data_IF_074585629131
#
_entry.id   IF_074585629131
#
_cell.length_a   1.000
_cell.length_b   1.000
_cell.length_c   1.000
_cell.angle_alpha   90.00
_cell.angle_beta   90.00
_cell.angle_gamma   90.00
#
_symmetry.space_group_name_H-M   'P 1'
#
loop_
_entity.id
_entity.type
_entity.pdbx_description
1 polymer ?
#
# COMPACT_ATOMS: atom_id res chain seq x y z
N UNK A 1 -25.20 -109.09 38.12
CA UNK A 1 -24.28 -107.54 38.44
C UNK A 1 -23.34 -107.62 37.67
N UNK A 2 -23.14 -106.19 37.07
CA UNK A 2 -22.43 -106.15 36.02
C UNK A 2 -21.54 -106.74 34.78
N UNK A 3 -21.25 -105.79 33.78
CA UNK A 3 -21.62 -106.18 32.58
C UNK A 3 -20.16 -105.98 31.50
N UNK A 4 -20.35 -106.47 30.26
CA UNK A 4 -20.06 -106.10 28.94
C UNK A 4 -19.35 -104.08 28.50
N UNK A 5 -18.22 -104.12 28.20
CA UNK A 5 -18.26 -103.16 27.04
C UNK A 5 -17.01 -103.09 26.17
N UNK A 6 -16.20 -104.01 25.18
CA UNK A 6 -15.63 -103.87 24.16
C UNK A 6 -15.47 -102.44 23.94
N UNK A 7 -13.87 -102.02 23.68
CA UNK A 7 -13.63 -100.70 22.76
C UNK A 7 -12.80 -101.21 21.68
N UNK A 8 -13.22 -100.75 20.28
CA UNK A 8 -12.40 -100.52 19.22
C UNK A 8 -11.87 -99.59 18.88
N UNK A 9 -10.21 -99.13 18.51
CA UNK A 9 -9.98 -97.48 18.75
C UNK A 9 -9.66 -97.88 17.08
N UNK A 10 -10.49 -96.45 16.30
CA UNK A 10 -10.31 -95.91 15.15
C UNK A 10 -9.79 -95.05 14.92
N UNK A 11 -8.57 -95.21 13.59
CA UNK A 11 -8.06 -93.53 13.80
C UNK A 11 -8.59 -92.42 13.56
N UNK A 12 -8.43 -91.47 13.78
CA UNK A 12 -8.37 -89.91 13.41
C UNK A 12 -7.19 -89.04 13.35
N UNK A 13 -6.88 -88.26 12.13
CA UNK A 13 -5.57 -87.42 11.41
C UNK A 13 -6.33 -86.14 12.12
N UNK A 14 -5.60 -85.28 13.12
CA UNK A 14 -6.13 -83.74 13.37
C UNK A 14 -5.23 -83.20 12.96
N UNK A 15 -5.45 -82.04 12.12
CA UNK A 15 -4.74 -81.34 10.88
C UNK A 15 -4.18 -80.55 12.37
N UNK A 16 -3.03 -79.38 12.72
CA UNK A 16 -2.84 -78.33 13.71
C UNK A 16 -2.54 -77.59 12.47
N UNK A 17 -3.38 -76.21 12.30
CA UNK A 17 -3.07 -74.84 11.32
C UNK A 17 -2.49 -74.09 12.97
N UNK A 18 -1.60 -73.63 12.91
CA UNK A 18 -1.03 -72.62 13.44
C UNK A 18 -0.42 -71.38 12.62
N UNK A 19 -0.91 -70.21 12.68
CA UNK A 19 -0.93 -68.96 11.57
C UNK A 19 0.77 -68.39 11.96
N UNK A 20 1.20 -68.14 11.05
CA UNK A 20 2.67 -67.10 10.80
C UNK A 20 2.52 -66.03 11.61
N UNK A 21 3.21 -65.72 11.93
CA UNK A 21 2.98 -63.93 12.46
C UNK A 21 3.09 -63.19 10.64
N UNK A 22 2.45 -62.25 10.54
CA UNK A 22 2.68 -61.13 9.68
C UNK A 22 3.26 -60.24 10.73
N UNK A 23 4.67 -60.11 10.35
CA UNK A 23 5.53 -59.17 10.35
C UNK A 23 4.65 -57.98 9.66
N UNK A 24 4.26 -56.79 10.43
CA UNK A 24 3.62 -55.68 9.55
C UNK A 24 4.98 -55.20 9.37
N UNK A 25 4.86 -55.16 7.80
CA UNK A 25 5.80 -54.53 7.09
C UNK A 25 4.67 -53.03 7.09
N UNK A 26 5.64 -52.13 7.85
CA UNK A 26 5.31 -50.45 7.40
C UNK A 26 5.53 -50.34 5.86
N UNK A 27 4.20 -50.58 4.88
CA UNK A 27 4.42 -50.22 3.52
C UNK A 27 5.18 -48.98 3.58
N UNK A 28 6.10 -48.50 3.06
CA UNK A 28 7.05 -47.56 2.59
C UNK A 28 5.43 -46.50 2.19
N UNK A 29 5.28 -45.39 2.68
CA UNK A 29 4.62 -44.30 2.50
C UNK A 29 4.60 -44.08 0.82
N UNK A 30 3.83 -44.39 -0.51
CA UNK A 30 4.30 -44.23 -1.38
C UNK A 30 4.49 -42.75 -1.95
N UNK A 31 5.76 -42.65 -2.97
CA UNK A 31 5.42 -41.00 -3.02
C UNK A 31 4.24 -40.96 -3.70
N UNK A 32 3.93 -39.84 -3.17
CA UNK A 32 3.67 -38.23 -3.09
C UNK A 32 3.49 -37.91 -4.50
N UNK A 33 2.79 -37.55 -5.76
CA UNK A 33 2.70 -36.86 -6.50
C UNK A 33 3.92 -35.65 -6.33
N UNK A 34 4.35 -34.95 -7.75
CA UNK A 34 4.88 -33.73 -7.42
C UNK A 34 3.99 -32.75 -8.25
N UNK A 35 3.63 -31.65 -7.97
CA UNK A 35 3.07 -30.31 -8.50
C UNK A 35 3.78 -28.73 -8.81
N UNK A 36 3.44 -28.43 -9.55
CA UNK A 36 4.46 -26.97 -9.92
C UNK A 36 2.99 -26.12 -9.12
N UNK A 37 3.81 -25.17 -7.99
CA UNK A 37 2.64 -24.31 -7.67
C UNK A 37 2.95 -22.95 -8.25
N UNK A 38 2.44 -21.86 -8.38
CA UNK A 38 2.84 -20.62 -9.38
C UNK A 38 1.78 -19.88 -8.09
N UNK A 39 2.60 -18.70 -7.88
CA UNK A 39 2.23 -16.88 -7.36
C UNK A 39 2.48 -16.39 -8.02
N UNK A 40 1.17 -15.41 -9.06
CA UNK A 40 1.23 -14.03 -8.91
C UNK A 40 1.11 -12.94 -8.64
N UNK A 41 1.67 -11.87 -8.84
CA UNK A 41 1.52 -10.89 -8.27
C UNK A 41 0.37 -10.00 -8.74
N UNK A 42 -0.74 -9.97 -9.13
CA UNK A 42 -1.78 -9.12 -10.19
C UNK A 42 -1.98 -8.00 -9.60
N UNK A 43 -1.37 -7.58 -8.52
CA UNK A 43 -1.93 -6.01 -8.41
C UNK A 43 -1.46 -5.02 -9.27
N UNK A 44 -2.03 -3.95 -9.02
CA UNK A 44 -1.63 -2.34 -9.97
C UNK A 44 -0.51 -1.54 -9.06
N UNK A 45 0.12 -1.43 -9.97
CA UNK A 45 1.22 0.25 -9.66
C UNK A 45 0.66 1.20 -10.29
N UNK A 46 0.38 2.46 -9.28
CA UNK A 46 0.55 3.68 -9.13
C UNK A 46 0.59 4.75 -8.65
N UNK A 47 0.61 5.95 -9.35
CA UNK A 47 1.55 6.85 -9.13
C UNK A 47 1.65 7.51 -7.77
N UNK A 48 0.02 7.87 -7.28
CA UNK A 48 0.13 8.59 -6.08
C UNK A 48 -0.40 7.28 -4.91
N UNK A 49 -0.07 7.32 -3.46
CA UNK A 49 -0.97 7.10 -2.96
C UNK A 49 -2.31 7.43 -1.81
N UNK A 50 -2.03 8.35 -1.74
CA UNK A 50 -3.04 9.31 -1.55
C UNK A 50 -3.45 10.53 -2.26
N UNK A 51 -4.68 11.32 -2.44
CA UNK A 51 -5.10 12.09 -3.45
C UNK A 51 -6.41 12.48 -2.73
N UNK A 52 -6.13 13.70 -2.33
CA UNK A 52 -7.66 14.62 -2.43
C UNK A 52 -8.01 15.93 -2.95
N UNK A 53 -8.96 16.90 -2.55
CA UNK A 53 -9.18 17.96 -2.53
C UNK A 53 -9.11 18.71 -1.32
N UNK A 54 -9.00 20.01 -1.40
CA UNK A 54 -9.47 20.67 -0.17
C UNK A 54 -10.12 22.45 -1.19
N UNK A 55 -11.01 22.95 -0.07
CA UNK A 55 -11.22 24.06 -0.39
C UNK A 55 -11.68 24.91 0.67
N UNK A 56 -11.74 26.43 0.27
CA UNK A 56 -12.24 27.19 1.79
C UNK A 56 -13.22 27.14 2.12
N UNK A 57 -14.22 28.21 2.85
CA UNK A 57 -15.63 28.51 3.26
C UNK A 57 -16.39 29.36 2.65
N UNK A 58 -15.62 30.43 2.02
CA UNK A 58 -15.97 31.49 1.07
C UNK A 58 -16.41 32.50 2.40
N UNK A 59 -17.56 33.51 1.97
CA UNK A 59 -18.18 34.07 3.34
C UNK A 59 -19.28 34.44 2.91
N UNK A 60 -20.55 35.15 4.00
CA UNK A 60 -21.59 35.43 3.58
C UNK A 60 -22.08 36.18 2.52
N UNK A 61 -20.87 36.78 1.82
CA UNK A 61 -20.84 37.73 0.53
C UNK A 61 -20.31 36.88 -0.55
N UNK A 62 -19.75 36.14 -0.30
CA UNK A 62 -18.69 35.33 -1.18
C UNK A 62 -19.30 33.81 -1.15
N UNK A 63 -20.22 33.44 -1.94
CA UNK A 63 -20.83 31.92 -1.99
C UNK A 63 -20.24 31.03 -2.82
N UNK A 64 -19.05 31.15 -2.79
CA UNK A 64 -18.23 30.29 -3.60
C UNK A 64 -16.73 30.21 -2.28
N UNK A 65 -16.39 28.65 -2.84
CA UNK A 65 -15.53 27.78 -2.12
C UNK A 65 -14.26 27.89 -1.70
N UNK A 66 -13.71 29.77 -1.98
CA UNK A 66 -12.42 30.17 -1.55
C UNK A 66 -12.01 30.25 -0.54
N UNK A 67 -10.31 30.27 -0.36
CA UNK A 67 -9.78 30.69 0.79
C UNK A 67 -9.44 32.32 0.67
N UNK A 68 -10.79 32.97 1.50
CA UNK A 68 -10.16 34.30 1.32
C UNK A 68 -9.25 34.76 2.07
N UNK A 69 -8.65 36.12 2.18
CA UNK A 69 -7.58 36.69 3.03
C UNK A 69 -8.18 36.89 4.26
N UNK A 70 -7.21 35.65 5.29
CA UNK A 70 -7.50 35.22 6.39
C UNK A 70 -8.08 34.43 7.08
N UNK A 71 -8.30 33.59 6.24
CA UNK A 71 -9.32 32.55 6.32
C UNK A 71 -8.07 31.43 5.88
N UNK A 72 -7.94 30.04 6.37
CA UNK A 72 -7.25 28.81 6.59
C UNK A 72 -8.51 27.73 6.21
N UNK A 73 -7.56 26.43 5.70
CA UNK A 73 -8.07 25.21 5.31
C UNK A 73 -7.14 24.53 5.78
N UNK A 74 -7.51 23.21 6.54
CA UNK A 74 -6.27 22.13 6.91
C UNK A 74 -7.18 20.92 6.48
N UNK A 75 -6.03 19.88 6.04
CA UNK A 75 -6.46 18.67 5.70
C UNK A 75 -5.31 17.90 6.40
N UNK A 76 -5.35 15.95 6.32
CA UNK A 76 -4.59 15.55 6.65
C UNK A 76 -4.25 14.01 5.79
N UNK A 77 -2.98 13.58 5.60
CA UNK A 77 -2.69 12.39 4.78
C UNK A 77 -1.40 11.77 5.23
N UNK A 78 -1.70 10.63 4.78
CA UNK A 78 -0.52 9.95 5.33
C UNK A 78 0.64 9.90 4.24
N UNK A 79 2.01 9.76 5.18
CA UNK A 79 3.06 9.56 4.38
C UNK A 79 4.24 9.19 5.47
N UNK A 80 4.91 8.24 4.69
CA UNK A 80 6.47 7.36 4.70
C UNK A 80 7.43 8.33 4.22
N UNK A 81 8.90 7.73 4.43
CA UNK A 81 10.06 8.56 4.60
C UNK A 81 10.43 8.52 3.04
N UNK A 82 10.88 9.82 2.10
CA UNK A 82 11.39 9.72 0.83
C UNK A 82 9.71 9.84 -0.12
N UNK A 83 8.50 9.52 0.51
CA UNK A 83 7.42 10.28 -0.45
C UNK A 83 7.45 11.90 -0.64
N UNK A 84 6.35 12.53 -0.73
CA UNK A 84 6.46 13.88 -0.95
C UNK A 84 5.33 14.57 -1.43
N UNK A 85 4.48 15.65 -0.83
CA UNK A 85 3.00 16.13 -0.54
C UNK A 85 3.32 17.16 -1.94
N UNK A 86 2.71 16.95 -3.00
CA UNK A 86 2.41 18.21 -4.21
C UNK A 86 0.92 18.85 -3.85
N UNK A 87 0.82 19.76 -3.79
CA UNK A 87 -0.38 20.15 -4.00
C UNK A 87 -0.70 21.39 -5.48
N UNK A 88 -2.01 21.87 -5.70
CA UNK A 88 -2.00 22.99 -6.18
C UNK A 88 -3.53 23.88 -6.47
N UNK A 89 -2.92 25.24 -5.95
CA UNK A 89 -4.49 26.02 -5.90
C UNK A 89 -4.44 27.45 -6.96
N UNK A 90 -5.25 28.05 -7.22
CA UNK A 90 -5.25 29.03 -8.40
C UNK A 90 -5.25 30.84 -7.27
N UNK A 91 -3.92 31.17 -7.53
CA UNK A 91 -3.77 32.66 -7.41
C UNK A 91 -5.24 33.56 -7.99
N UNK A 92 -6.19 33.44 -7.51
CA UNK A 92 -7.54 33.98 -7.54
C UNK A 92 -7.82 34.91 -8.50
N UNK A 93 -6.90 35.97 -8.28
CA UNK A 93 -7.03 36.54 -9.14
C UNK A 93 -6.02 37.27 -10.53
N UNK A 94 -5.67 36.25 -10.78
CA UNK A 94 -4.69 35.79 -11.85
C UNK A 94 -5.86 35.14 -13.22
N UNK A 95 -4.89 35.07 -14.43
CA UNK A 95 -5.44 34.48 -15.73
C UNK A 95 -4.61 33.07 -15.55
N UNK A 96 -3.64 32.69 -14.82
CA UNK A 96 -3.18 30.92 -14.99
C UNK A 96 -2.27 31.29 -14.37
N UNK A 97 -2.05 31.96 -12.80
CA UNK A 97 -1.03 31.55 -11.96
C UNK A 97 -1.59 30.59 -10.70
N UNK A 98 -0.57 29.81 -10.05
CA UNK A 98 -1.24 28.79 -9.20
C UNK A 98 0.20 29.50 -8.11
N UNK A 99 -0.10 28.62 -6.84
CA UNK A 99 0.69 28.37 -6.11
C UNK A 99 0.72 26.61 -5.69
N UNK A 100 1.99 26.38 -5.81
CA UNK A 100 2.24 24.83 -5.33
C UNK A 100 3.60 24.70 -4.78
N UNK A 101 4.01 23.70 -4.22
CA UNK A 101 5.54 23.93 -4.07
C UNK A 101 6.48 23.55 -5.40
N UNK A 102 7.54 23.65 -5.14
CA UNK A 102 8.71 22.98 -6.22
C UNK A 102 8.07 21.75 -7.22
N UNK A 103 8.28 21.71 -8.23
CA UNK A 103 7.70 20.52 -9.72
C UNK A 103 8.34 19.05 -8.62
N UNK A 104 9.02 19.10 -8.03
CA UNK A 104 9.46 17.92 -7.08
C UNK A 104 8.47 17.79 -5.70
N UNK A 105 7.68 18.60 -5.36
CA UNK A 105 6.97 18.67 -4.34
C UNK A 105 8.01 19.01 -2.92
N UNK A 106 6.91 18.60 -2.56
CA UNK A 106 7.54 18.69 -0.76
C UNK A 106 7.80 17.51 -0.09
N UNK A 107 9.61 17.79 0.24
CA UNK A 107 9.90 16.82 1.04
C UNK A 107 9.31 16.85 2.50
N UNK A 108 8.56 15.08 3.09
CA UNK A 108 7.90 15.07 4.15
C UNK A 108 8.66 15.28 5.38
N UNK A 109 10.35 14.35 5.14
CA UNK A 109 11.09 13.75 5.98
C UNK A 109 12.34 14.56 5.89
N UNK A 110 13.22 14.93 6.90
CA UNK A 110 14.56 15.40 6.83
C UNK A 110 15.54 13.96 6.34
N UNK A 111 16.43 14.26 5.96
CA UNK A 111 17.81 13.78 5.49
C UNK A 111 17.93 12.11 6.31
N UNK A 112 17.97 12.46 7.78
CA UNK A 112 18.14 12.13 8.68
C UNK A 112 16.36 10.84 9.39
N UNK A 113 15.59 11.36 8.63
CA UNK A 113 14.63 10.47 8.88
C UNK A 113 13.08 11.54 9.64
N UNK A 114 13.98 12.71 10.40
CA UNK A 114 12.96 13.16 11.09
C UNK A 114 11.64 13.69 9.95
N UNK A 115 10.32 13.63 10.44
CA UNK A 115 9.70 14.29 9.74
C UNK A 115 9.16 15.93 9.78
N UNK A 116 9.16 16.73 8.70
CA UNK A 116 9.05 17.63 8.71
C UNK A 116 8.03 18.66 9.37
N UNK A 117 8.32 19.39 9.87
CA UNK A 117 7.01 20.30 10.84
C UNK A 117 7.60 21.73 10.95
N UNK A 118 6.08 22.56 11.60
CA UNK A 118 6.37 23.97 11.71
C UNK A 118 6.11 24.62 10.24
N UNK A 119 6.87 25.56 10.18
CA UNK A 119 6.47 26.89 9.37
C UNK A 119 7.23 26.02 8.06
N UNK A 120 6.20 26.39 6.97
CA UNK A 120 7.49 25.71 5.24
C UNK A 120 6.51 26.66 4.32
N UNK A 121 6.67 28.21 4.50
CA UNK A 121 5.85 28.76 3.87
C UNK A 121 6.86 29.13 2.68
N UNK A 122 8.12 29.44 2.84
CA UNK A 122 9.24 29.19 2.13
C UNK A 122 9.53 28.53 0.93
N UNK A 123 9.18 27.30 1.24
CA UNK A 123 8.72 25.92 0.10
C UNK A 123 7.73 25.97 -1.06
N UNK A 124 7.24 27.01 -0.55
CA UNK A 124 5.79 27.30 -1.71
C UNK A 124 6.48 28.03 -2.64
N UNK A 125 6.18 28.30 -3.90
CA UNK A 125 5.95 28.71 -5.33
C UNK A 125 5.16 29.91 -5.97
N UNK A 126 5.13 30.92 -6.48
CA UNK A 126 3.85 31.43 -7.43
C UNK A 126 4.69 30.74 -8.87
N UNK A 127 3.48 30.23 -9.38
CA UNK A 127 3.77 29.92 -10.99
C UNK A 127 2.86 30.58 -11.47
N UNK A 128 3.53 30.64 -12.80
CA UNK A 128 2.81 30.92 -14.29
C UNK A 128 2.55 29.41 -15.05
N UNK A 129 1.12 29.04 -15.59
CA UNK A 129 1.17 27.71 -16.01
C UNK A 129 1.33 27.82 -17.53
N UNK A 130 1.80 29.37 -17.95
CA UNK A 130 1.60 29.33 -19.61
C UNK A 130 1.38 29.09 -20.36
N UNK A 131 -0.77 29.05 -19.83
CA UNK A 131 -1.37 28.95 -21.12
C UNK A 131 -2.24 30.06 -21.12
N UNK A 132 -2.12 31.22 -20.64
CA UNK A 132 -2.99 32.63 -20.88
C UNK A 132 -1.64 33.78 -20.70
N UNK A 133 -2.24 34.74 -21.25
CA UNK A 133 -1.66 36.05 -21.11
C UNK A 133 -2.37 36.79 -19.50
N UNK A 134 -1.35 36.89 -19.05
CA UNK A 134 -1.58 37.44 -17.27
C UNK A 134 -2.04 38.85 -17.69
N UNK A 135 -3.10 39.33 -17.75
CA UNK A 135 -3.11 41.24 -17.87
C UNK A 135 -3.10 41.91 -16.68
N UNK A 136 -2.71 43.23 -16.61
CA UNK A 136 -2.57 43.64 -15.53
C UNK A 136 -3.80 42.52 -14.41
N UNK A 137 -2.87 42.69 -13.36
CA UNK A 137 -3.37 41.99 -11.82
C UNK A 137 -3.61 43.35 -11.39
N UNK A 138 -5.18 43.02 -11.32
CA UNK A 138 -6.55 43.95 -10.60
C UNK A 138 -7.03 42.99 -9.41
N UNK A 139 -6.78 43.91 -7.83
CA UNK A 139 -7.41 43.31 -6.63
C UNK A 139 -8.73 43.54 -6.90
N UNK A 140 -9.43 44.64 -7.79
CA UNK A 140 -10.76 45.02 -7.75
C UNK A 140 -11.71 44.25 -9.10
N UNK A 141 -11.24 43.47 -9.63
CA UNK A 141 -12.11 42.47 -10.66
C UNK A 141 -11.81 41.25 -11.14
N UNK A 142 -12.71 40.63 -11.70
CA UNK A 142 -12.34 39.52 -11.62
C UNK A 142 -11.91 38.84 -12.83
N UNK A 143 -10.55 37.75 -11.94
CA UNK A 143 -9.52 37.32 -13.18
C UNK A 143 -10.04 35.77 -13.69
N UNK A 144 -11.13 35.40 -13.49
CA UNK A 144 -11.67 34.05 -13.72
C UNK A 144 -11.96 34.12 -15.55
N UNK A 145 -10.76 32.96 -15.84
CA UNK A 145 -11.15 32.73 -17.26
C UNK A 145 -11.03 34.00 -18.51
N UNK A 146 -10.09 35.06 -18.44
CA UNK A 146 -9.99 35.94 -19.37
C UNK A 146 -8.54 35.65 -20.06
N UNK A 147 -8.64 36.63 -20.86
CA UNK A 147 -6.83 36.36 -21.18
C UNK A 147 -7.02 35.80 -22.24
N UNK A 148 -5.18 36.32 -23.28
CA UNK A 148 -5.48 35.69 -24.47
C UNK A 148 -4.63 34.37 -24.16
N UNK A 149 -5.24 33.10 -24.95
CA UNK A 149 -3.96 31.85 -25.24
C UNK A 149 -3.13 32.11 -25.77
N UNK A 150 -1.93 31.46 -24.71
CA UNK A 150 -0.47 31.09 -25.27
C UNK A 150 -0.22 29.70 -25.06
N UNK A 151 1.01 29.42 -25.69
CA UNK A 151 1.25 28.37 -25.13
C UNK A 151 3.13 28.85 -24.96
N UNK A 152 3.62 28.93 -23.81
CA UNK A 152 4.26 29.43 -22.94
C UNK A 152 4.75 27.76 -21.68
N UNK A 153 6.19 27.71 -21.92
CA UNK A 153 6.42 26.81 -20.51
C UNK A 153 5.69 27.36 -19.30
N UNK A 154 5.43 26.19 -17.78
CA UNK A 154 5.33 26.78 -16.92
C UNK A 154 6.17 27.10 -16.00
N UNK A 155 6.66 28.32 -15.67
CA UNK A 155 7.52 29.11 -15.01
C UNK A 155 7.37 29.71 -13.26
N UNK A 156 8.27 29.39 -12.56
CA UNK A 156 8.55 30.27 -11.29
C UNK A 156 8.43 31.60 -11.91
N UNK A 157 7.43 32.28 -11.30
CA UNK A 157 7.02 33.78 -10.81
C UNK A 157 7.83 34.17 -9.35
N UNK A 158 9.58 34.09 -9.59
CA UNK A 158 10.20 33.95 -8.20
C UNK A 158 10.54 35.66 -7.85
N UNK A 159 9.86 35.91 -7.18
CA UNK A 159 9.10 38.02 -6.72
C UNK A 159 9.77 39.56 -7.19
N UNK A 160 9.93 38.31 -8.83
CA UNK A 160 9.97 39.89 -10.00
C UNK A 160 8.98 40.14 -10.26
N UNK A 161 8.79 39.72 -11.52
CA UNK A 161 7.54 39.72 -12.70
C UNK A 161 7.69 38.30 -13.12
N UNK A 162 6.25 38.28 -13.90
CA UNK A 162 5.37 36.97 -14.89
C UNK A 162 6.33 37.36 -15.75
N UNK A 163 5.83 36.54 -16.80
CA UNK A 163 6.37 36.68 -18.38
C UNK A 163 5.31 37.86 -19.39
N UNK A 164 3.78 38.84 -18.33
CA UNK A 164 3.71 39.85 -18.86
C UNK A 164 4.11 40.93 -18.36
N UNK A 165 4.97 41.10 -17.52
CA UNK A 165 5.32 42.21 -16.84
C UNK A 165 4.60 42.53 -15.51
N UNK A 166 3.75 41.34 -14.90
CA UNK A 166 3.20 41.99 -13.52
C UNK A 166 4.24 41.40 -12.18
N UNK A 167 3.97 42.51 -11.54
CA UNK A 167 5.14 42.06 -10.17
C UNK A 167 4.18 41.47 -9.11
N UNK A 168 4.47 40.54 -8.80
CA UNK A 168 4.46 39.51 -7.63
C UNK A 168 4.99 39.79 -6.55
N UNK A 169 4.76 39.65 -5.34
CA UNK A 169 5.07 38.90 -3.80
C UNK A 169 5.75 38.05 -3.75
N UNK A 170 6.47 37.04 -3.27
CA UNK A 170 6.89 35.74 -2.80
C UNK A 170 5.65 35.10 -2.63
N UNK A 171 5.47 34.06 -2.85
CA UNK A 171 4.27 32.93 -2.17
C UNK A 171 4.48 33.47 -0.89
N UNK A 172 5.11 32.85 0.41
CA UNK A 172 5.77 32.76 1.10
C UNK A 172 4.99 34.62 2.39
N UNK A 173 4.96 35.30 1.10
CA UNK A 173 4.29 36.74 1.95
C UNK A 173 2.89 36.52 1.72
N UNK A 174 2.31 36.07 1.02
CA UNK A 174 0.65 35.75 0.53
C UNK A 174 0.15 34.36 1.22
N UNK A 175 0.94 33.17 1.62
CA UNK A 175 0.56 32.18 2.12
C UNK A 175 1.23 31.82 2.94
N UNK A 176 0.93 31.39 3.75
CA UNK A 176 1.09 30.75 5.30
C UNK A 176 1.01 29.10 5.32
N UNK A 177 1.74 28.39 5.18
CA UNK A 177 1.43 26.55 5.54
C UNK A 177 2.53 26.06 6.82
N UNK A 178 1.98 25.13 7.16
CA UNK A 178 2.25 24.50 8.44
C UNK A 178 2.11 23.39 8.24
N UNK A 179 3.33 22.35 9.12
CA UNK A 179 2.82 20.80 8.95
C UNK A 179 2.79 20.52 10.63
N UNK A 180 1.75 19.50 10.87
CA UNK A 180 2.30 18.95 12.08
C UNK A 180 1.97 17.22 11.79
N UNK A 181 2.98 16.61 12.41
CA UNK A 181 2.74 14.95 12.02
C UNK A 181 2.41 14.27 13.72
N UNK A 182 1.76 13.80 13.14
CA UNK A 182 1.33 12.22 14.47
C UNK A 182 2.43 10.93 14.06
N UNK A 183 2.99 10.87 15.25
CA UNK A 183 4.10 9.41 14.86
C UNK A 183 3.32 8.13 14.61
N UNK A 184 2.38 8.06 15.71
CA UNK A 184 1.88 6.69 15.43
C UNK A 184 1.40 6.10 14.39
N UNK A 185 0.70 6.86 13.67
CA UNK A 185 -0.36 6.71 12.71
C UNK A 185 0.35 6.96 11.07
N UNK A 186 1.56 7.72 11.14
CA UNK A 186 2.21 8.67 9.89
C UNK A 186 1.60 9.67 9.39
N UNK A 187 0.93 10.48 9.85
CA UNK A 187 -0.31 11.09 9.44
C UNK A 187 0.40 12.61 9.46
N UNK A 188 0.80 13.27 8.31
CA UNK A 188 0.90 14.68 8.24
C UNK A 188 -0.89 15.33 8.50
N UNK A 189 -0.67 16.58 8.97
CA UNK A 189 -1.77 17.45 8.89
C UNK A 189 -1.03 18.87 8.49
N UNK A 190 -1.30 19.27 7.05
CA UNK A 190 -1.43 20.74 6.56
C UNK A 190 -2.15 21.98 6.62
N UNK A 191 -1.60 22.74 7.30
CA UNK A 191 -2.78 24.15 7.46
C UNK A 191 -2.26 25.25 6.46
N UNK A 192 -3.23 25.84 5.19
CA UNK A 192 -2.92 26.70 4.47
C UNK A 192 -3.24 27.57 4.79
N UNK A 193 -2.86 29.02 5.08
CA UNK A 193 -3.21 30.37 5.58
C UNK A 193 -3.47 30.98 4.54
N UNK A 194 -4.21 31.65 3.96
CA UNK A 194 -4.31 33.06 2.79
C UNK A 194 -4.03 34.56 3.91
N UNK A 195 -2.58 35.01 4.17
CA UNK A 195 -2.08 35.67 4.50
C UNK A 195 -1.93 37.42 3.48
N UNK A 196 -2.41 37.19 2.43
CA UNK A 196 -2.09 37.96 1.44
C UNK A 196 -2.91 39.49 1.44
N UNK A 197 -3.68 39.80 2.38
CA UNK A 197 -5.00 40.89 3.26
C UNK A 197 -4.27 42.00 3.51
N UNK A 198 -4.14 43.10 2.61
CA UNK A 198 -3.52 44.33 2.80
C UNK A 198 -2.06 43.99 2.40
N UNK A 199 -1.81 43.35 1.44
CA UNK A 199 -0.18 43.55 0.31
C UNK A 199 -1.14 44.08 -0.92
N UNK A 200 -0.22 44.00 -1.61
CA UNK A 200 -0.25 44.92 -3.17
C UNK A 200 -1.04 43.87 -3.82
N UNK A 201 -0.52 42.25 -3.48
CA UNK A 201 -1.15 41.17 -4.34
C UNK A 201 -2.16 41.00 -3.35
N UNK A 202 -3.06 40.89 -2.82
CA UNK A 202 -4.15 40.66 -2.24
C UNK A 202 -4.99 39.56 -3.17
N UNK A 203 -5.01 38.88 -2.93
CA UNK A 203 -5.88 37.33 -3.58
C UNK A 203 -7.01 36.21 -2.85
N UNK A 204 -7.87 35.89 -3.27
CA UNK A 204 -8.40 35.01 -2.74
C UNK A 204 -7.64 33.34 -3.05
N UNK A 205 -7.48 32.59 -2.77
CA UNK A 205 -7.42 31.46 -3.33
C UNK A 205 -8.03 29.81 -3.92
N UNK A 206 -8.31 29.58 -4.81
CA UNK A 206 -9.57 28.44 -5.13
C UNK A 206 -9.70 27.40 -4.81
N UNK A 207 -10.34 26.20 -4.48
CA UNK A 207 -10.31 24.88 -4.36
C UNK A 207 -9.37 23.92 -4.97
N UNK A 208 -8.74 23.97 -4.32
CA UNK A 208 -6.80 22.91 -4.92
C UNK A 208 -7.12 20.98 -4.89
N UNK A 209 -6.20 20.57 -5.34
CA UNK A 209 -5.52 19.42 -5.01
C UNK A 209 -4.72 19.32 -4.17
N UNK A 210 -4.27 18.12 -3.79
CA UNK A 210 -3.05 17.42 -3.17
C UNK A 210 -3.13 16.21 -3.64
N UNK A 211 -1.67 15.84 -4.07
CA UNK A 211 -1.37 13.94 -3.17
C UNK A 211 -0.43 13.85 -3.30
N UNK A 212 0.17 12.54 -2.37
CA UNK A 212 1.27 12.04 -1.99
C UNK A 212 2.14 11.19 -2.46
N UNK A 213 3.33 11.37 -3.32
CA UNK A 213 3.69 10.64 -4.26
C UNK A 213 3.81 9.27 -3.91
N UNK A 214 3.44 7.90 -4.67
CA UNK A 214 3.69 6.81 -4.68
C UNK A 214 5.37 6.23 -4.54
N UNK A 215 5.85 5.42 -3.87
CA UNK A 215 7.28 5.19 -3.80
C UNK A 215 7.95 3.40 -3.80
N UNK A 216 8.46 3.33 -4.12
CA UNK A 216 9.21 2.08 -4.53
C UNK A 216 10.51 1.51 -4.60
N UNK A 217 11.06 0.67 -4.14
CA UNK A 217 12.01 0.46 -3.65
C UNK A 217 13.47 1.87 -3.46
N UNK A 218 12.66 3.12 -2.49
CA UNK A 218 12.93 4.15 -2.47
C UNK A 218 13.13 5.22 -3.72
N UNK A 219 12.75 4.86 -4.84
CA UNK A 219 11.95 5.61 -5.71
C UNK A 219 11.01 6.21 -5.75
N UNK A 220 10.60 7.52 -5.92
CA UNK A 220 9.28 7.39 -6.51
C UNK A 220 8.59 7.24 -7.85
N UNK A 221 7.49 6.96 -7.87
CA UNK A 221 6.66 6.53 -9.24
C UNK A 221 6.60 7.32 -10.26
N UNK A 222 6.42 8.73 -9.60
CA UNK A 222 6.88 9.72 -10.31
C UNK A 222 7.32 11.20 -9.77
N UNK A 223 8.16 11.15 -10.08
CA UNK A 223 9.00 12.50 -8.69
C UNK A 223 8.72 14.02 -9.61
N UNK A 224 7.27 14.27 -10.31
CA UNK A 224 6.99 15.75 -10.60
C UNK A 224 5.46 15.17 -11.01
N UNK A 225 4.69 14.74 -10.27
CA UNK A 225 3.40 14.64 -10.22
C UNK A 225 1.97 15.57 -11.08
N UNK A 226 2.60 16.99 -11.19
CA UNK A 226 1.21 17.98 -11.39
C UNK A 226 2.51 18.73 -12.53
N UNK A 227 3.35 19.38 -12.60
CA UNK A 227 4.01 19.26 -13.71
C UNK A 227 5.18 19.55 -13.67
N UNK A 228 6.24 19.51 -14.78
CA UNK A 228 8.13 19.86 -14.94
C UNK A 228 8.46 21.64 -15.05
N UNK A 229 8.91 22.16 -14.43
CA UNK A 229 9.35 23.88 -14.68
C UNK A 229 10.01 23.85 -15.94
N UNK A 230 9.91 24.60 -16.64
CA UNK A 230 10.59 24.65 -18.20
C UNK A 230 9.19 23.68 -19.17
N UNK A 231 8.79 23.65 -19.18
CA UNK A 231 7.72 22.17 -19.89
C UNK A 231 6.31 22.87 -19.83
N UNK A 232 5.54 22.57 -21.14
CA UNK A 232 3.67 22.28 -21.21
C UNK A 232 3.19 21.91 -20.22
N UNK A 233 2.03 22.58 -19.59
CA UNK A 233 0.94 21.94 -19.26
C UNK A 233 0.57 19.97 -19.55
N UNK A 234 0.45 19.50 -19.17
CA UNK A 234 0.60 18.17 -19.18
C UNK A 234 -1.20 17.52 -19.44
N UNK A 235 -1.97 18.41 -20.08
CA UNK A 235 -3.02 18.38 -20.01
C UNK A 235 -3.88 17.73 -18.95
N UNK A 236 -3.47 17.24 -18.00
CA UNK A 236 -3.81 16.44 -17.05
C UNK A 236 -5.44 17.29 -16.05
N UNK A 237 -4.92 18.87 -16.09
CA UNK A 237 -5.77 19.92 -15.25
C UNK A 237 -5.61 20.65 -14.40
N UNK A 238 -4.52 21.12 -14.86
CA UNK A 238 -3.38 22.21 -13.67
C UNK A 238 -3.61 23.37 -14.36
N UNK A 239 -3.66 23.76 -15.91
CA UNK A 239 -4.55 24.58 -16.41
C UNK A 239 -5.56 25.45 -16.22
N UNK A 240 -6.69 24.01 -15.58
CA UNK A 240 -8.14 24.56 -15.22
C UNK A 240 -8.23 25.27 -13.77
N UNK A 241 -7.00 24.55 -13.19
CA UNK A 241 -7.04 25.02 -11.92
C UNK A 241 -6.71 26.90 -11.63
N UNK A 242 -5.44 26.59 -12.77
CA UNK A 242 -4.83 28.29 -12.82
C UNK A 242 -5.74 28.95 -13.22
N UNK A 243 -6.49 28.59 -13.97
CA UNK A 243 -7.39 29.69 -15.05
C UNK A 243 -8.63 30.15 -14.35
N UNK A 244 -9.32 28.78 -13.72
CA UNK A 244 -10.23 29.36 -13.41
C UNK A 244 -10.99 28.68 -12.00
N UNK A 245 -9.90 28.36 -10.98
CA UNK A 245 -10.15 27.46 -9.87
C UNK A 245 -10.82 25.95 -9.85
N UNK A 246 -10.83 25.48 -11.23
CA UNK A 246 -11.80 24.24 -11.50
C UNK A 246 -10.79 23.32 -11.23
N UNK A 247 -10.95 22.67 -10.00
CA UNK A 247 -9.99 21.15 -9.61
C UNK A 247 -10.10 19.58 -10.29
N UNK A 248 -11.54 20.13 -10.42
CA UNK A 248 -12.53 18.72 -11.03
C UNK A 248 -11.56 17.59 -11.98
N UNK A 249 -11.04 18.31 -13.16
CA UNK A 249 -10.15 17.26 -13.95
C UNK A 249 -9.16 17.00 -13.14
N UNK A 250 -8.22 17.92 -12.69
CA UNK A 250 -6.87 16.97 -11.80
C UNK A 250 -7.13 16.28 -10.55
N UNK A 251 -8.03 16.71 -9.95
CA UNK A 251 -8.80 15.57 -8.58
C UNK A 251 -9.18 14.17 -9.31
N UNK A 252 -9.79 14.40 -10.59
CA UNK A 252 -10.16 13.12 -10.99
C UNK A 252 -9.27 12.55 -12.06
N UNK A 253 -8.17 12.72 -12.49
CA UNK A 253 -6.71 12.08 -12.68
C UNK A 253 -5.78 11.59 -11.40
N UNK A 254 -5.41 12.73 -10.60
CA UNK A 254 -5.09 11.84 -9.17
C UNK A 254 -6.01 10.69 -8.53
N UNK A 255 -7.46 10.92 -8.24
CA UNK A 255 -7.58 9.93 -8.14
C UNK A 255 -7.66 8.67 -9.09
N UNK A 256 -8.13 8.25 -10.10
CA UNK A 256 -7.51 7.67 -11.10
C UNK A 256 -6.19 7.03 -10.99
N UNK A 257 -5.22 7.67 -10.48
CA UNK A 257 -3.66 7.48 -10.42
C UNK A 257 -3.58 7.15 -8.93
N UNK A 258 -4.19 6.90 -7.46
CA UNK A 258 -3.99 6.71 -6.58
C UNK A 258 -4.44 5.25 -6.43
N UNK A 259 -3.71 4.74 -5.47
CA UNK A 259 -3.51 3.01 -5.17
C UNK A 259 -2.33 2.90 -4.69
N UNK A 260 -2.39 1.77 -3.47
CA UNK A 260 -1.23 1.43 -3.13
C UNK A 260 -0.46 0.18 -4.04
N UNK A 261 0.82 0.51 -4.07
CA UNK A 261 1.86 -0.81 -4.73
C UNK A 261 1.82 -1.68 -3.66
N UNK A 262 1.81 -3.25 -3.68
CA UNK A 262 1.88 -4.60 -2.61
C UNK A 262 2.68 -4.97 -3.33
N UNK A 263 3.80 -5.32 -2.87
CA UNK A 263 4.64 -6.28 -3.34
C UNK A 263 4.30 -7.55 -2.65
N UNK A 264 4.70 -8.51 -2.80
CA UNK A 264 4.50 -9.39 -2.61
C UNK A 264 6.07 -10.31 -1.72
N UNK A 265 6.03 -10.90 -0.56
CA UNK A 265 7.37 -11.39 -0.12
C UNK A 265 7.89 -12.91 -0.90
N UNK A 266 9.05 -12.95 -0.85
CA UNK A 266 9.11 -14.14 -0.99
C UNK A 266 8.33 -15.42 -0.25
N UNK A 267 7.93 -16.63 -0.41
CA UNK A 267 6.48 -17.03 -0.29
C UNK A 267 6.57 -18.54 0.23
N UNK A 268 6.26 -18.74 1.62
CA UNK A 268 6.51 -19.70 2.28
C UNK A 268 5.78 -20.77 1.82
N UNK A 269 5.86 -21.79 1.58
CA UNK A 269 4.75 -22.90 1.14
C UNK A 269 5.02 -23.87 2.05
N UNK A 270 4.10 -24.86 2.91
CA UNK A 270 4.08 -25.81 3.82
C UNK A 270 3.25 -27.10 3.22
N UNK A 271 3.84 -27.88 3.50
CA UNK A 271 3.07 -29.23 2.72
C UNK A 271 2.96 -30.56 4.41
N UNK A 272 1.70 -30.64 4.51
CA UNK A 272 1.46 -31.24 6.32
C UNK A 272 0.77 -32.22 6.32
N UNK A 273 0.59 -32.99 7.22
CA UNK A 273 -0.47 -33.91 7.05
C UNK A 273 -1.48 -34.21 8.39
N UNK A 274 -2.94 -33.75 7.72
CA UNK A 274 -3.73 -33.95 9.02
C UNK A 274 -3.76 -32.92 9.61
N UNK A 275 -4.84 -32.89 10.17
CA UNK A 275 -4.75 -31.52 11.99
C UNK A 275 -5.08 -30.49 11.29
N UNK A 276 -4.70 -29.55 12.56
CA UNK A 276 -4.74 -27.83 12.18
C UNK A 276 -3.69 -27.13 11.18
N UNK A 277 -3.95 -26.46 10.65
CA UNK A 277 -2.93 -24.97 10.24
C UNK A 277 -1.28 -24.74 11.33
N UNK A 278 -0.39 -25.50 11.11
CA UNK A 278 0.51 -25.58 11.77
C UNK A 278 1.43 -24.18 11.68
N UNK A 279 0.61 -23.17 10.91
CA UNK A 279 1.60 -21.49 11.38
C UNK A 279 0.60 -20.54 12.08
N UNK A 280 -0.58 -20.64 11.95
CA UNK A 280 -1.52 -19.66 12.98
C UNK A 280 -2.85 -20.27 13.03
N UNK A 281 -3.49 -19.74 14.03
CA UNK A 281 -5.00 -19.89 13.86
C UNK A 281 -5.77 -18.43 14.27
N UNK A 282 -6.70 -18.02 13.71
CA UNK A 282 -7.32 -16.63 13.87
C UNK A 282 -8.03 -16.88 15.61
N UNK A 283 -7.89 -15.63 15.81
CA UNK A 283 -8.47 -15.16 17.39
C UNK A 283 -7.32 -15.92 18.24
N UNK A 284 -6.09 -16.25 17.72
CA UNK A 284 -4.77 -16.35 18.66
C UNK A 284 -3.89 -15.61 18.72
N UNK A 285 -2.98 -15.70 19.03
CA UNK A 285 -1.91 -14.39 18.97
C UNK A 285 -0.72 -15.26 18.27
N UNK A 286 0.62 -14.75 17.74
CA UNK A 286 0.77 -15.32 16.93
C UNK A 286 2.15 -16.59 17.81
N UNK A 287 2.38 -17.37 17.46
CA UNK A 287 2.81 -18.66 18.21
C UNK A 287 4.38 -18.48 18.63
N UNK A 288 4.91 -17.09 18.14
CA UNK A 288 6.38 -17.11 18.52
C UNK A 288 7.21 -17.77 17.67
N UNK A 289 6.80 -18.61 16.25
CA UNK A 289 8.15 -19.36 15.46
C UNK A 289 8.15 -18.99 14.48
N UNK A 290 8.20 -17.40 14.31
CA UNK A 290 8.33 -16.26 13.17
C UNK A 290 7.54 -16.09 12.13
N UNK A 291 6.16 -16.37 12.08
CA UNK A 291 5.22 -15.73 11.35
C UNK A 291 5.62 -14.44 11.21
N UNK A 292 5.59 -13.54 12.18
CA UNK A 292 5.76 -12.65 12.14
C UNK A 292 6.98 -12.12 11.70
N UNK A 293 7.87 -12.51 11.19
CA UNK A 293 9.22 -12.21 10.72
C UNK A 293 8.78 -11.94 9.21
N UNK A 294 7.69 -13.04 8.17
CA UNK A 294 7.15 -12.62 7.02
C UNK A 294 6.44 -11.43 7.28
N UNK A 295 5.23 -11.48 8.12
CA UNK A 295 4.46 -10.18 8.12
C UNK A 295 4.93 -9.46 8.34
N UNK A 296 5.98 -8.88 8.83
CA UNK A 296 6.59 -8.12 9.13
C UNK A 296 7.99 -7.19 7.92
N UNK A 297 8.78 -8.42 7.53
CA UNK A 297 10.11 -8.68 7.14
C UNK A 297 9.68 -9.12 5.97
N UNK A 298 9.00 -9.81 5.39
CA UNK A 298 8.97 -10.75 4.48
C UNK A 298 10.21 -12.06 4.57
N UNK A 299 10.25 -11.98 5.39
CA UNK A 299 11.76 -13.08 5.80
C UNK A 299 10.87 -14.22 6.56
N UNK A 300 11.02 -15.61 5.57
CA UNK A 300 10.14 -16.55 6.31
C UNK A 300 11.42 -17.81 6.48
N UNK A 301 12.21 -17.16 6.22
CA UNK A 301 13.61 -18.73 6.63
C UNK A 301 13.23 -18.92 8.35
N UNK A 302 13.39 -18.03 9.32
CA UNK A 302 12.65 -18.76 10.87
C UNK A 302 11.67 -19.63 11.00
N UNK A 303 10.56 -19.42 10.41
CA UNK A 303 9.09 -19.61 10.34
C UNK A 303 9.44 -21.61 9.49
N UNK A 304 10.41 -20.97 8.11
CA UNK A 304 10.83 -22.62 7.37
C UNK A 304 11.31 -23.37 8.69
N UNK A 305 12.50 -22.80 8.98
CA UNK A 305 13.23 -23.51 10.14
C UNK A 305 12.77 -24.34 10.72
N UNK A 306 11.72 -23.72 11.85
CA UNK A 306 11.18 -24.17 13.02
C UNK A 306 10.03 -25.44 12.58
N UNK A 307 9.38 -25.21 10.96
CA UNK A 307 7.94 -26.09 10.68
C UNK A 307 8.96 -27.21 10.31
N UNK A 308 10.16 -27.45 9.62
CA UNK A 308 10.69 -28.50 8.89
C UNK A 308 11.00 -29.09 9.93
N UNK A 309 10.78 -29.37 11.70
CA UNK A 309 10.94 -29.93 12.53
C UNK A 309 9.35 -30.84 13.18
N UNK A 310 9.00 -29.52 13.04
CA UNK A 310 7.05 -29.98 13.46
C UNK A 310 6.43 -31.03 13.16
N UNK A 311 6.22 -31.93 13.74
CA UNK A 311 5.33 -33.24 14.13
C UNK A 311 4.56 -33.25 12.62
N UNK A 312 4.22 -33.83 11.73
CA UNK A 312 2.99 -33.27 11.14
C UNK A 312 3.37 -32.69 9.43
N UNK A 313 4.57 -32.12 9.80
CA UNK A 313 4.83 -31.27 8.87
C UNK A 313 5.49 -32.12 7.52
N UNK A 314 5.17 -32.46 6.28
CA UNK A 314 5.88 -33.43 5.46
C UNK A 314 7.23 -32.31 4.62
N UNK A 315 6.92 -31.62 3.95
CA UNK A 315 7.98 -30.65 3.11
C UNK A 315 7.93 -29.18 3.69
N UNK A 316 8.56 -28.32 3.33
CA UNK A 316 8.33 -26.71 3.89
C UNK A 316 9.32 -26.39 2.39
N UNK A 317 9.08 -25.05 1.98
CA UNK A 317 9.31 -24.52 0.42
C UNK A 317 9.28 -23.03 0.73
N UNK A 318 10.71 -22.48 0.14
CA UNK A 318 10.58 -20.65 0.18
C UNK A 318 10.73 -20.42 -1.59
N UNK A 319 9.25 -19.87 -1.85
CA UNK A 319 9.82 -19.51 -3.73
C UNK A 319 10.03 -17.99 -3.42
N UNK A 320 11.68 -17.67 -4.59
CA UNK A 320 11.82 -16.59 -4.74
C UNK A 320 12.71 -16.10 -3.36
N UNK A 321 13.52 -14.95 -3.69
CA UNK A 321 14.39 -14.68 -2.69
C UNK A 321 14.82 -12.86 -2.51
N UNK A 322 13.23 -12.57 -3.29
CA UNK A 322 13.24 -10.83 -3.51
C UNK A 322 11.70 -10.73 -3.38
N UNK A 323 11.21 -9.74 -3.27
CA UNK A 323 9.50 -9.33 -3.10
C UNK A 323 9.27 -9.80 -4.93
N UNK A 324 7.88 -10.18 -4.89
CA UNK A 324 7.07 -10.20 -6.11
C UNK A 324 6.36 -8.99 -6.36
N UNK A 325 7.06 -7.78 -7.34
CA UNK A 325 6.12 -6.75 -7.30
C UNK A 325 5.32 -6.92 -8.43
N UNK A 326 4.57 -5.83 -8.38
CA UNK A 326 2.92 -5.76 -9.42
C UNK A 326 3.19 -6.80 -10.98
N UNK A 327 2.70 -7.89 -11.32
CA UNK A 327 3.13 -8.09 -13.04
C UNK A 327 4.11 -9.24 -12.80
N UNK A 328 4.75 -9.35 -11.22
CA UNK A 328 5.66 -10.63 -11.19
C UNK A 328 5.21 -11.84 -10.71
N UNK A 329 5.96 -13.09 -10.99
CA UNK A 329 5.79 -14.43 -10.12
C UNK A 329 6.54 -14.68 -9.92
N UNK A 330 6.64 -15.96 -9.32
CA UNK A 330 7.29 -17.32 -8.27
C UNK A 330 7.31 -18.50 -9.05
N UNK A 331 7.26 -19.43 -8.91
CA UNK A 331 7.02 -20.81 -9.09
C UNK A 331 7.96 -21.50 -8.79
N UNK A 332 7.38 -22.87 -8.65
CA UNK A 332 7.86 -23.81 -7.39
C UNK A 332 7.64 -25.13 -7.71
N UNK A 333 8.45 -26.49 -7.65
CA UNK A 333 8.01 -27.86 -7.22
C UNK A 333 7.94 -28.53 -6.22
N UNK A 334 6.13 -28.87 -5.83
CA UNK A 334 6.32 -29.49 -4.61
C UNK A 334 6.33 -30.75 -4.47
N UNK A 335 6.53 -31.46 -3.48
CA UNK A 335 5.89 -32.65 -3.33
C UNK A 335 5.46 -32.95 -2.28
N UNK A 336 4.05 -33.93 -2.50
CA UNK A 336 2.79 -33.99 -1.38
C UNK A 336 2.35 -35.46 -1.58
N UNK A 337 1.56 -36.03 -0.49
CA UNK A 337 1.19 -37.61 -0.43
C UNK A 337 -0.08 -37.19 -0.19
N UNK A 338 -0.52 -38.41 -0.53
CA UNK A 338 -2.32 -38.29 -0.30
C UNK A 338 -3.34 -37.94 0.90
N UNK A 339 -3.78 -37.01 0.94
CA UNK A 339 -4.41 -36.46 2.37
C UNK A 339 -3.69 -35.26 2.55
N UNK A 340 -2.01 -34.99 2.30
CA UNK A 340 -1.60 -33.59 2.37
C UNK A 340 -2.60 -32.11 2.19
N UNK A 341 -1.83 -31.04 2.96
CA UNK A 341 -2.57 -30.02 2.77
C UNK A 341 -1.67 -29.24 2.66
N UNK A 342 -1.80 -27.85 1.74
CA UNK A 342 -0.46 -27.03 1.77
C UNK A 342 -1.40 -25.25 2.44
N UNK A 343 -0.23 -25.12 2.86
CA UNK A 343 -0.57 -23.85 3.06
C UNK A 343 0.54 -22.86 2.84
N UNK A 344 0.01 -21.66 3.06
CA UNK A 344 0.70 -20.53 2.02
C UNK A 344 1.34 -19.44 2.67
N UNK A 345 1.78 -18.52 2.65
CA UNK A 345 2.06 -17.08 4.02
C UNK A 345 3.23 -16.35 2.79
N UNK A 346 2.70 -15.19 2.60
CA UNK A 346 3.48 -14.12 1.85
C UNK A 346 2.99 -12.89 2.86
N UNK A 347 4.05 -11.65 3.26
CA UNK A 347 4.25 -10.73 3.25
C UNK A 347 3.15 -9.69 2.15
N UNK A 348 2.05 -8.76 2.81
CA UNK A 348 1.62 -7.60 2.20
C UNK A 348 3.35 -6.51 2.23
N UNK A 349 3.46 -6.03 1.40
CA UNK A 349 4.72 -5.90 2.12
C UNK A 349 4.76 -3.98 2.00
N UNK A 350 3.92 -3.54 2.03
CA UNK A 350 3.55 -2.35 2.71
C UNK A 350 2.99 -2.04 4.33
N UNK A 351 2.72 -3.09 4.63
CA UNK A 351 1.82 -3.02 6.21
C UNK A 351 3.43 -3.28 6.87
N UNK A 352 2.57 -2.70 8.08
CA UNK A 352 3.33 -2.57 9.15
C UNK A 352 3.36 -4.81 9.47
N UNK A 353 2.50 -5.35 9.51
CA UNK A 353 2.49 -6.52 9.92
C UNK A 353 1.06 -7.76 9.62
N UNK A 354 1.16 -7.14 8.02
CA UNK A 354 -0.42 -7.91 7.14
C UNK A 354 0.69 -9.28 6.41
N UNK A 355 -0.56 -10.01 6.26
CA UNK A 355 0.33 -11.46 5.52
C UNK A 355 -0.95 -12.00 4.65
N UNK A 356 -1.08 -12.60 3.62
CA UNK A 356 -1.52 -13.09 2.64
C UNK A 356 -1.61 -14.87 3.21
N UNK A 357 -2.31 -15.32 3.34
CA UNK A 357 -2.42 -16.81 3.70
C UNK A 357 -3.61 -17.21 3.15
N UNK A 358 -3.69 -18.80 3.29
CA UNK A 358 -5.09 -19.31 3.55
C UNK A 358 -5.07 -20.13 4.92
N UNK A 359 -5.94 -19.30 5.84
CA UNK A 359 -6.30 -20.26 7.39
C UNK A 359 -6.48 -21.66 7.09
N UNK A 360 -7.32 -22.31 5.97
CA UNK A 360 -7.48 -24.08 6.00
C UNK A 360 -7.21 -24.40 4.74
N UNK A 361 -6.24 -25.55 5.37
CA UNK A 361 -5.15 -25.80 4.49
C UNK A 361 -6.02 -26.72 2.82
N UNK A 362 -5.29 -25.98 2.01
CA UNK A 362 -5.71 -26.61 0.49
C UNK A 362 -5.56 -27.61 0.39
N UNK A 363 -6.23 -28.94 -0.31
CA UNK A 363 -5.86 -30.26 -0.58
C UNK A 363 -4.98 -30.32 -1.88
N UNK A 364 -3.58 -30.79 -1.59
CA UNK A 364 -2.58 -30.99 -2.76
C UNK A 364 -3.30 -31.54 -3.45
N UNK A 365 -4.46 -32.35 -3.97
CA UNK A 365 -4.19 -32.84 -4.94
C UNK A 365 -5.45 -31.79 -6.06
N UNK A 366 -5.71 -30.68 -5.00
CA UNK A 366 -6.55 -29.93 -5.61
C UNK A 366 -5.45 -29.59 -7.26
N UNK A 367 -6.22 -29.03 -8.23
CA UNK A 367 -5.21 -28.22 -9.21
C UNK A 367 -6.19 -27.29 -9.83
N UNK A 368 -5.35 -26.25 -10.69
CA UNK A 368 -6.18 -25.11 -11.49
C UNK A 368 -5.91 -23.99 -10.30
N UNK A 369 -6.69 -22.85 -10.43
CA UNK A 369 -6.67 -21.68 -9.52
C UNK A 369 -7.29 -21.70 -8.33
N UNK A 370 -6.72 -21.36 -7.15
CA UNK A 370 -6.83 -21.41 -5.56
C UNK A 370 -6.94 -20.23 -4.95
N UNK A 371 -6.75 -19.01 -5.83
CA UNK A 371 -7.27 -17.53 -5.68
C UNK A 371 -7.76 -17.36 -4.32
N UNK A 372 -9.21 -18.07 -4.25
CA UNK A 372 -10.38 -17.39 -3.60
C UNK A 372 -10.20 -18.34 -2.13
N UNK A 373 -8.84 -18.90 -1.72
CA UNK A 373 -8.55 -19.77 -0.55
C UNK A 373 -7.52 -18.46 0.31
N UNK A 374 -7.36 -17.39 -0.45
CA UNK A 374 -5.98 -16.52 0.03
C UNK A 374 -6.85 -15.69 0.32
N UNK A 375 -6.81 -15.18 1.94
CA UNK A 375 -7.14 -14.44 2.84
C UNK A 375 -6.14 -13.38 3.23
N UNK A 376 -6.43 -11.89 3.53
CA UNK A 376 -5.28 -11.02 4.20
C UNK A 376 -5.30 -11.15 5.49
N UNK A 377 -4.50 -11.13 6.40
CA UNK A 377 -4.62 -11.16 7.34
C UNK A 377 -3.43 -10.07 8.44
N UNK A 378 -3.84 -9.90 9.68
CA UNK A 378 -3.32 -8.92 10.49
C UNK A 378 -2.32 -9.92 11.33
N UNK A 379 -1.04 -9.80 11.78
CA UNK A 379 -0.47 -10.74 12.69
C UNK A 379 -0.48 -10.30 14.51
N UNK A 380 -0.98 -9.18 14.83
CA UNK A 380 -1.44 -8.15 15.89
C UNK A 380 -0.39 -8.19 16.53
N UNK A 381 1.39 -7.70 15.69
CA UNK A 381 2.73 -8.17 16.33
C UNK A 381 3.04 -7.00 16.10
N UNK A 382 2.68 -5.81 15.19
CA UNK A 382 3.18 -4.29 15.18
C UNK A 382 1.88 -3.27 14.80
N UNK A 383 2.03 -2.18 15.52
CA UNK A 383 0.91 -1.47 15.79
C UNK A 383 0.62 -0.90 14.04
N UNK A 384 -0.77 -0.81 13.52
CA UNK A 384 -0.78 -0.27 12.22
C UNK A 384 -0.74 1.04 11.95
N UNK A 385 0.02 1.34 10.82
CA UNK A 385 -0.34 2.31 9.65
C UNK A 385 -0.95 2.83 8.52
N UNK A 386 -0.87 3.42 7.82
CA UNK A 386 -1.30 3.59 6.36
C UNK A 386 -0.50 2.75 5.40
N UNK A 387 -1.11 1.89 4.67
CA UNK A 387 -0.51 1.04 4.06
C UNK A 387 0.62 1.64 2.82
N UNK A 388 1.26 1.45 2.80
CA UNK A 388 2.66 2.52 1.17
C UNK A 388 2.92 3.31 1.66
N UNK A 389 2.24 3.76 2.70
CA UNK A 389 2.62 5.63 3.76
C UNK A 389 2.52 5.62 5.08
N UNK A 390 3.38 4.44 5.90
CA UNK A 390 3.61 3.70 7.03
C UNK A 390 4.83 4.21 7.73
N UNK A 391 5.74 5.41 8.17
CA UNK A 391 6.98 5.20 8.49
C UNK A 391 7.62 4.59 9.34
N UNK A 392 6.49 3.59 9.79
CA UNK A 392 7.33 2.41 10.89
C UNK A 392 7.01 0.86 9.69
N UNK A 393 6.91 1.05 8.86
CA UNK A 393 6.53 -0.09 7.71
C UNK A 393 8.27 -0.24 7.06
N UNK A 394 8.55 -1.74 6.77
CA UNK A 394 10.08 -1.69 6.67
C UNK A 394 10.76 -1.45 5.34
N UNK A 395 9.28 -1.17 4.79
CA UNK A 395 10.04 -0.67 2.97
C UNK A 395 10.46 0.80 3.32
N UNK A 396 9.71 1.17 4.16
CA UNK A 396 10.86 2.50 4.72
C UNK A 396 11.39 2.59 5.76
N UNK A 397 12.25 1.80 5.89
CA UNK A 397 13.39 1.80 6.97
C UNK A 397 12.85 1.70 8.20
N UNK A 398 11.52 1.63 8.57
CA UNK A 398 11.01 1.80 9.80
C UNK A 398 11.14 0.47 10.82
N UNK A 399 11.00 1.22 11.94
CA UNK A 399 11.05 -0.03 13.47
C UNK A 399 9.52 0.24 13.50
N UNK A 400 9.04 -1.11 13.61
CA UNK A 400 7.32 -1.49 14.30
C UNK A 400 7.52 -1.18 15.62
N UNK A 401 6.11 -0.41 15.80
CA UNK A 401 5.86 -0.65 17.59
C UNK A 401 5.02 -2.04 17.85
N UNK A 402 5.91 -2.58 18.88
CA UNK A 402 5.17 -3.78 18.94
C UNK A 402 4.03 -3.60 20.02
N UNK A 403 3.48 -5.05 19.21
CA UNK A 403 1.83 -4.76 20.01
C UNK A 403 1.37 -6.64 20.35
N UNK A 404 0.31 -7.03 20.98
CA UNK A 404 0.48 -8.53 21.23
C UNK A 404 -0.91 -8.73 21.00
N UNK A 405 -1.69 -8.58 19.90
CA UNK A 405 -3.24 -8.77 19.66
C UNK A 405 -2.98 -10.30 19.11
N UNK A 406 -4.36 -10.59 19.09
CA UNK A 406 -5.10 -12.13 18.42
C UNK A 406 -4.28 -11.85 16.67
N UNK A 407 -4.44 -12.52 15.46
CA UNK A 407 -4.60 -12.48 14.27
C UNK A 407 -5.62 -12.44 13.87
N UNK A 408 -6.11 -12.06 12.92
CA UNK A 408 -7.30 -11.29 12.12
C UNK A 408 -7.16 -11.26 11.08
N UNK A 409 -8.61 -11.76 10.37
CA UNK A 409 -8.60 -10.75 8.54
C UNK A 409 -8.40 -9.16 8.79
N UNK A 410 -7.52 -8.92 7.74
CA UNK A 410 -7.57 -7.45 8.26
C UNK A 410 -9.19 -6.62 7.40
N UNK A 411 -9.51 -5.86 8.38
CA UNK A 411 -10.70 -5.24 8.14
C UNK A 411 -10.82 -4.08 6.77
N UNK A 412 -11.99 -3.33 7.04
CA UNK A 412 -11.90 -2.48 5.80
C UNK A 412 -11.59 -0.30 6.38
N UNK A 413 -10.59 -0.41 7.68
CA UNK A 413 -9.85 0.53 8.17
C UNK A 413 -9.32 1.50 6.92
N UNK A 414 -8.29 0.76 6.33
CA UNK A 414 -8.05 1.58 4.54
C UNK A 414 -8.54 0.76 3.77
N UNK A 415 -7.96 1.79 2.60
CA UNK A 415 -8.88 1.37 1.28
C UNK A 415 -7.66 0.40 0.50
N UNK A 416 -7.84 -0.50 0.71
CA UNK A 416 -7.23 -1.90 0.43
C UNK A 416 -7.97 -2.86 -0.46
N UNK A 417 -7.31 -2.83 -1.93
CA UNK A 417 -7.56 -4.49 -2.77
C UNK A 417 -7.90 -5.84 -2.21
N UNK A 418 -9.16 -5.95 -2.69
CA UNK A 418 -9.57 -7.54 -1.67
C UNK A 418 -8.10 -8.56 -2.30
N UNK A 419 -7.70 -9.56 -1.63
CA UNK A 419 -7.00 -10.66 -1.98
C UNK A 419 -6.73 -10.89 -3.09
N UNK A 420 -8.27 -11.45 -3.69
CA UNK A 420 -7.80 -11.42 -4.75
C UNK A 420 -7.74 -10.87 -6.14
N UNK A 421 -7.73 -9.95 -5.92
CA UNK A 421 -6.93 -8.74 -7.04
C UNK A 421 -5.88 -8.32 -6.42
N UNK A 422 -4.72 -9.00 -5.94
CA UNK A 422 -3.58 -8.59 -5.94
C UNK A 422 -2.74 -10.22 -5.58
N UNK A 423 -2.81 -11.41 -5.08
CA UNK A 423 -2.81 -12.29 -5.67
C UNK A 423 -3.56 -13.82 -6.30
N UNK A 424 -2.38 -14.29 -6.83
CA UNK A 424 -2.82 -15.35 -7.61
C UNK A 424 -2.08 -16.55 -7.54
N UNK A 425 -3.15 -17.83 -6.95
CA UNK A 425 -2.35 -18.71 -6.55
C UNK A 425 -2.86 -19.64 -7.94
N UNK A 426 -1.70 -20.86 -8.25
CA UNK A 426 -2.41 -21.82 -9.44
C UNK A 426 -1.33 -23.04 -8.83
N UNK A 427 -2.08 -24.61 -9.01
CA UNK A 427 -1.80 -25.58 -9.05
C UNK A 427 -1.88 -26.41 -10.20
N UNK A 428 -0.67 -26.72 -10.68
CA UNK A 428 -0.35 -27.46 -12.19
C UNK A 428 0.44 -28.48 -11.66
#
# INVERSE_FOLDING_TARGET
MKPLTKIISLAALATVALTSCNNMVVSPVSPSGMKTITIRNIGSSKQLVESGTFKGMGSATVNTPLILPGQEVSFSFYAGKGQTLNFATMYGWSKDCFFAPADSGLALYHADGTPVTGDISDQIMLWDDGTKTNGKINPSGPAVGGGNLVSRPIKEIGGSMDNDGNSFLPASMLMNVTLTYNDTTSQFTITIKNISGGTQNTTPFSPGVWAVSNSLGGHLSDPMPYFTDDSLDRGNGLAKIAQMGDNSKLAAYDSANTGIIIPLSPVLVVIYHKGNNPVFKVTEADFGQGLADIAQKGMASTLASALKNMPGVTNVYVLGSSPILPGGMETGQIQYANGDKIFIATMFGTSNDWFFANETGMNANKSGDVSNMISLYDDGTALEQYPGAGNRQAGFGGTQIPESNPIMEVGNTFPIPPAKDVIQVSLN
#
